data_IF_839389454607
#
_entry.id   IF_839389454607
#
_cell.length_a   1.000
_cell.length_b   1.000
_cell.length_c   1.000
_cell.angle_alpha   90.00
_cell.angle_beta   90.00
_cell.angle_gamma   90.00
#
_symmetry.space_group_name_H-M   'P 1'
#
loop_
_entity.id
_entity.type
_entity.pdbx_description
1 polymer ?
#
# COMPACT_ATOMS: atom_id res chain seq x y z
N UNK A 1 -8.65 -13.79 26.44
CA UNK A 1 -8.50 -13.08 25.28
C UNK A 1 -7.48 -13.57 24.07
N UNK A 2 -6.01 -13.65 24.77
CA UNK A 2 -5.03 -14.43 23.78
C UNK A 2 -5.60 -15.41 23.36
N UNK A 3 -5.76 -16.59 24.00
CA UNK A 3 -5.88 -18.08 23.59
C UNK A 3 -7.45 -17.66 22.59
N UNK A 4 -8.47 -16.85 22.62
CA UNK A 4 -9.43 -16.60 22.00
C UNK A 4 -9.25 -16.05 20.84
N UNK A 5 -8.32 -15.26 20.99
CA UNK A 5 -7.90 -14.86 19.31
C UNK A 5 -6.86 -15.63 18.57
N UNK A 6 -6.07 -16.41 19.39
CA UNK A 6 -5.26 -17.47 19.02
C UNK A 6 -6.22 -18.75 17.97
N UNK A 7 -7.35 -18.94 18.56
CA UNK A 7 -8.26 -19.68 18.39
C UNK A 7 -8.97 -19.52 16.63
N UNK A 8 -9.32 -18.72 16.85
CA UNK A 8 -10.01 -18.02 15.90
C UNK A 8 -9.30 -17.68 14.48
N UNK A 9 -7.67 -17.37 14.84
CA UNK A 9 -6.30 -17.65 13.29
C UNK A 9 -6.12 -19.39 13.60
N UNK A 10 -6.73 -20.03 14.00
CA UNK A 10 -6.35 -21.21 14.16
C UNK A 10 -5.10 -21.64 14.41
N UNK A 11 -4.47 -21.26 15.31
CA UNK A 11 -3.32 -21.52 16.37
C UNK A 11 -3.76 -22.60 17.56
N UNK A 12 -3.09 -24.18 17.04
CA UNK A 12 -3.07 -25.06 17.94
C UNK A 12 -2.41 -24.20 19.82
N UNK A 13 -2.81 -24.91 20.23
CA UNK A 13 -2.88 -24.96 21.74
C UNK A 13 -1.24 -24.98 22.17
N UNK A 14 -0.31 -25.82 21.55
CA UNK A 14 1.20 -26.24 21.24
C UNK A 14 2.15 -24.85 21.37
N UNK A 15 1.16 -23.76 20.49
CA UNK A 15 1.77 -22.75 20.03
C UNK A 15 2.18 -21.69 21.04
N UNK A 16 1.28 -22.38 22.53
CA UNK A 16 1.58 -21.06 22.86
C UNK A 16 2.96 -21.61 24.16
N UNK A 17 3.55 -22.15 23.91
CA UNK A 17 4.84 -22.88 24.70
C UNK A 17 6.16 -23.05 24.21
N UNK A 18 5.54 -22.93 22.65
CA UNK A 18 6.58 -22.55 21.37
C UNK A 18 7.17 -21.07 21.31
N UNK A 19 9.20 -21.14 21.37
CA UNK A 19 9.63 -20.07 21.10
C UNK A 19 9.43 -19.57 19.52
N UNK A 20 9.93 -18.29 18.83
CA UNK A 20 9.59 -17.80 17.70
C UNK A 20 10.27 -18.42 16.68
N UNK A 21 11.50 -19.33 17.11
CA UNK A 21 11.91 -19.81 16.31
C UNK A 21 11.38 -21.33 15.88
N UNK A 22 10.81 -21.09 16.52
CA UNK A 22 10.03 -23.07 16.53
C UNK A 22 8.78 -23.04 15.45
N UNK A 23 8.57 -21.81 15.54
CA UNK A 23 7.04 -21.43 14.36
C UNK A 23 7.45 -21.38 13.31
N UNK A 24 6.51 -21.89 12.11
CA UNK A 24 6.46 -22.02 10.89
C UNK A 24 6.36 -20.21 10.48
N UNK A 25 6.22 -19.54 9.57
CA UNK A 25 6.31 -18.45 8.99
C UNK A 25 5.13 -18.06 9.05
N UNK A 26 4.01 -18.84 8.87
CA UNK A 26 2.48 -18.56 8.88
C UNK A 26 2.21 -18.39 10.13
N UNK A 27 2.72 -19.27 10.90
CA UNK A 27 2.27 -19.28 12.65
C UNK A 27 2.66 -17.88 13.02
N UNK A 28 4.27 -17.69 12.81
CA UNK A 28 5.23 -16.66 13.47
C UNK A 28 3.71 -15.55 12.84
N UNK A 29 3.66 -15.06 11.74
CA UNK A 29 3.05 -14.16 11.65
C UNK A 29 1.18 -14.08 12.22
N UNK A 30 0.77 -15.09 11.96
CA UNK A 30 -0.92 -15.22 12.94
C UNK A 30 -0.61 -14.91 14.25
N UNK A 31 0.50 -14.97 15.00
CA UNK A 31 1.02 -14.88 16.54
C UNK A 31 1.24 -13.60 16.43
N UNK A 32 1.95 -12.82 15.65
CA UNK A 32 2.05 -11.57 15.31
C UNK A 32 1.07 -10.69 15.37
N UNK A 33 -0.08 -10.67 14.43
CA UNK A 33 -1.36 -10.27 14.37
C UNK A 33 -2.19 -10.26 15.34
N UNK A 34 -1.96 -11.46 15.86
CA UNK A 34 -2.78 -11.39 17.70
C UNK A 34 -2.28 -10.37 17.94
N UNK A 35 -1.20 -10.41 18.78
CA UNK A 35 -0.09 -9.50 19.52
C UNK A 35 -1.00 -7.92 19.53
N UNK A 36 -1.49 -7.64 18.15
CA UNK A 36 -1.62 -6.36 18.02
C UNK A 36 -3.08 -6.09 17.99
N UNK A 37 -3.63 -7.38 18.10
CA UNK A 37 -5.52 -7.80 18.38
C UNK A 37 -5.51 -7.77 19.80
N UNK A 38 -4.88 -8.46 20.74
CA UNK A 38 -5.17 -8.14 22.36
C UNK A 38 -5.45 -7.18 22.71
N UNK A 39 -4.59 -5.99 22.36
CA UNK A 39 -4.52 -4.83 22.41
C UNK A 39 -6.12 -3.40 22.41
N UNK A 40 -7.31 -4.34 21.95
CA UNK A 40 -8.35 -3.60 21.11
C UNK A 40 -8.11 -2.49 20.64
N UNK A 41 -6.72 -2.80 19.71
CA UNK A 41 -7.08 -1.11 19.06
C UNK A 41 -7.27 -1.37 18.04
N UNK A 42 -7.85 0.24 17.93
CA UNK A 42 -8.57 0.95 16.52
C UNK A 42 -7.88 0.94 15.44
N UNK A 43 -6.85 1.19 15.05
CA UNK A 43 -5.89 1.01 14.09
C UNK A 43 -4.51 0.29 14.40
N UNK A 44 -4.69 -0.44 13.62
CA UNK A 44 -2.79 -1.75 12.79
C UNK A 44 -2.25 -1.03 11.74
N UNK A 45 -0.85 -1.03 11.70
CA UNK A 45 -0.05 -0.24 11.02
C UNK A 45 0.73 -1.67 10.43
N UNK A 46 0.82 -2.39 9.32
CA UNK A 46 1.57 -3.22 9.09
C UNK A 46 2.24 -2.77 7.86
N UNK A 47 3.40 -3.29 8.29
CA UNK A 47 4.90 -2.63 7.10
C UNK A 47 5.19 -3.86 6.47
N UNK A 48 5.02 -4.17 5.39
CA UNK A 48 5.41 -4.91 4.47
C UNK A 48 5.23 -6.74 4.85
N UNK A 49 3.86 -6.70 5.28
CA UNK A 49 3.03 -7.95 5.61
C UNK A 49 3.37 -9.01 5.01
N UNK A 50 3.51 -8.91 3.76
CA UNK A 50 3.51 -10.15 2.92
C UNK A 50 4.49 -10.45 2.11
N UNK A 51 5.21 -9.89 2.42
CA UNK A 51 7.05 -10.82 1.45
C UNK A 51 7.38 -12.45 1.93
N UNK A 52 7.75 -12.73 1.13
CA UNK A 52 7.93 -14.79 1.49
C UNK A 52 6.50 -15.06 1.46
N UNK A 53 5.91 -14.79 1.20
CA UNK A 53 4.87 -15.70 1.46
C UNK A 53 4.50 -16.50 0.14
N UNK A 54 4.11 -17.73 0.07
CA UNK A 54 3.37 -18.12 -1.20
C UNK A 54 2.17 -18.11 -1.79
N UNK A 55 1.22 -18.00 -2.48
CA UNK A 55 0.48 -17.28 -3.40
C UNK A 55 -1.02 -17.39 -2.06
N UNK A 56 -1.14 -19.28 -1.64
CA UNK A 56 -2.70 -19.44 -0.48
C UNK A 56 -2.02 -18.84 0.13
N UNK A 57 -0.78 -18.65 1.18
CA UNK A 57 -0.45 -18.06 2.27
C UNK A 57 -0.71 -16.19 2.27
N UNK A 58 -0.47 -15.67 1.02
CA UNK A 58 -0.70 -14.29 0.62
C UNK A 58 -2.27 -14.19 0.38
N UNK A 59 -3.12 -14.70 0.13
CA UNK A 59 -4.55 -14.84 0.38
C UNK A 59 -5.24 -14.73 1.15
N UNK A 60 -4.63 -15.94 2.17
CA UNK A 60 -4.70 -15.90 3.33
C UNK A 60 -5.06 -14.76 4.47
N UNK A 61 -3.47 -14.23 4.23
CA UNK A 61 -3.19 -13.15 4.68
C UNK A 61 -3.77 -12.18 4.49
N UNK A 62 -4.42 -11.42 3.28
CA UNK A 62 -5.41 -10.73 2.98
C UNK A 62 -6.39 -10.64 3.42
N UNK A 63 -6.93 -11.60 3.47
CA UNK A 63 -8.19 -11.93 3.76
C UNK A 63 -8.23 -11.96 5.54
N UNK A 64 -7.30 -12.25 6.08
CA UNK A 64 -7.17 -12.07 7.67
C UNK A 64 -7.21 -10.30 7.98
N UNK A 65 -6.21 -9.58 6.92
CA UNK A 65 -6.61 -8.20 7.34
C UNK A 65 -8.21 -7.43 7.09
N UNK A 66 -8.57 -8.20 5.64
CA UNK A 66 -10.19 -8.06 5.55
C UNK A 66 -11.18 -7.72 6.39
N UNK A 67 -10.73 -9.02 6.91
CA UNK A 67 -11.54 -9.36 8.40
C UNK A 67 -11.46 -8.74 9.31
N UNK A 68 -10.25 -8.22 9.59
CA UNK A 68 -10.01 -7.19 11.14
C UNK A 68 -10.43 -5.81 10.15
N UNK A 69 -10.63 -5.26 9.18
CA UNK A 69 -11.06 -4.25 8.95
C UNK A 69 -12.63 -3.81 8.76
N UNK A 70 -13.18 -5.15 8.62
CA UNK A 70 -14.55 -5.33 8.51
C UNK A 70 -15.39 -5.17 9.87
N UNK A 71 -14.18 -6.14 10.97
CA UNK A 71 -15.16 -5.70 12.17
C UNK A 71 -14.75 -4.22 12.86
N UNK A 72 -14.24 -3.71 12.08
CA UNK A 72 -13.91 -2.13 12.97
C UNK A 72 -12.59 -1.14 13.25
N UNK A 73 -11.77 -2.04 12.96
CA UNK A 73 -10.78 -2.08 13.17
C UNK A 73 -10.23 -1.27 12.01
N UNK A 74 -9.43 -0.13 11.96
CA UNK A 74 -9.09 0.68 10.55
C UNK A 74 -7.11 0.31 10.53
N UNK A 75 -6.66 -0.16 8.89
CA UNK A 75 -5.38 -0.56 8.71
C UNK A 75 -5.08 -0.09 8.25
N UNK A 76 -3.55 0.49 8.01
CA UNK A 76 -2.58 1.44 7.50
C UNK A 76 -1.81 -0.18 7.02
N UNK A 77 -1.97 0.07 5.92
CA UNK A 77 -0.91 -1.23 5.38
C UNK A 77 0.69 -0.79 4.37
N UNK A 78 1.27 -0.67 4.17
CA UNK A 78 2.55 -0.18 3.84
C UNK A 78 2.95 -1.23 2.66
N UNK A 79 3.18 -1.21 1.61
CA UNK A 79 3.80 -1.99 1.39
C UNK A 79 4.15 -1.79 -0.73
N UNK A 80 4.83 -2.73 -1.14
CA UNK A 80 5.43 -2.47 -2.76
C UNK A 80 4.75 -3.06 -3.76
N UNK A 81 4.22 -4.34 -2.70
CA UNK A 81 2.65 -5.32 -3.66
C UNK A 81 1.59 -4.63 -4.10
N UNK A 82 2.07 -3.75 -5.33
CA UNK A 82 0.32 -3.22 -5.76
C UNK A 82 -0.76 -4.07 -5.77
N UNK A 83 -0.70 -5.24 -6.33
CA UNK A 83 -1.54 -6.26 -6.48
C UNK A 83 -2.25 -6.69 -5.28
N UNK A 84 -1.18 -6.83 -4.22
CA UNK A 84 -1.85 -7.61 -3.13
C UNK A 84 -3.05 -5.78 -2.25
N UNK A 85 -2.49 -4.95 -2.51
CA UNK A 85 -2.83 -3.76 -2.47
C UNK A 85 -4.46 -3.71 -3.10
N UNK A 86 -4.41 -3.71 -4.04
CA UNK A 86 -5.94 -3.55 -4.84
C UNK A 86 -6.41 -4.83 -4.45
N UNK A 87 -6.22 -5.80 -3.75
CA UNK A 87 -7.08 -6.88 -3.52
C UNK A 87 -7.90 -6.73 -2.51
N UNK A 88 -7.59 -5.63 -1.15
CA UNK A 88 -8.03 -5.29 -0.24
C UNK A 88 -8.38 -4.26 -0.02
N UNK A 89 -7.79 -2.56 -0.43
CA UNK A 89 -7.77 -1.87 0.30
C UNK A 89 -9.02 -1.27 -0.08
N UNK A 90 -9.25 -0.12 0.68
CA UNK A 90 -10.40 1.34 -0.23
C UNK A 90 -9.83 2.02 -0.45
N UNK A 91 -9.06 2.20 0.08
CA UNK A 91 -7.88 4.05 -0.65
C UNK A 91 -6.18 3.18 -0.94
N UNK A 92 -5.77 3.48 -2.08
CA UNK A 92 -4.77 3.42 -1.85
C UNK A 92 -3.77 5.13 -1.95
N UNK A 93 -2.85 5.34 -1.64
CA UNK A 93 -2.01 6.26 -1.13
C UNK A 93 -0.37 5.88 -1.95
N UNK A 94 -0.37 6.78 -3.30
CA UNK A 94 0.91 6.21 -4.02
C UNK A 94 2.13 7.29 -3.66
N UNK A 95 3.30 6.38 -2.79
CA UNK A 95 4.53 7.44 -2.40
C UNK A 95 5.27 7.58 -2.88
N UNK A 96 6.09 8.94 -3.24
CA UNK A 96 7.42 8.97 -4.12
C UNK A 96 8.12 10.25 -3.49
N UNK A 97 9.11 9.56 -3.67
CA UNK A 97 10.21 10.77 -2.87
C UNK A 97 9.85 11.28 -1.55
N UNK A 98 9.71 10.63 -0.76
CA UNK A 98 9.10 11.49 0.68
C UNK A 98 8.05 11.87 0.83
N UNK A 99 6.90 11.84 -0.27
CA UNK A 99 5.49 12.06 -0.06
C UNK A 99 4.51 11.17 -0.67
N UNK A 100 3.11 11.73 -0.25
CA UNK A 100 2.29 11.04 -0.75
C UNK A 100 1.64 11.68 -2.09
N UNK A 101 2.07 11.30 -3.55
CA UNK A 101 1.24 12.45 -4.42
C UNK A 101 -0.03 12.35 -4.83
N UNK A 102 -1.01 11.04 -4.69
CA UNK A 102 -2.36 10.93 -4.71
C UNK A 102 -2.60 10.09 -3.74
N UNK A 103 -3.81 10.45 -3.70
CA UNK A 103 -4.55 8.98 -2.29
C UNK A 103 -6.25 9.03 -3.55
N UNK A 104 -6.19 7.49 -3.57
CA UNK A 104 -7.48 7.29 -4.65
C UNK A 104 -8.17 5.88 -3.73
N UNK A 105 -9.42 5.70 -4.78
CA UNK A 105 -10.03 4.63 -4.13
C UNK A 105 -9.69 3.25 -4.85
N UNK A 106 -9.61 2.48 -4.37
CA UNK A 106 -9.22 1.28 -5.17
C UNK A 106 -9.86 1.26 -6.64
N UNK A 107 -11.04 1.59 -6.69
CA UNK A 107 -11.70 1.96 -8.09
C UNK A 107 -11.65 2.42 -8.83
N UNK A 108 -10.63 3.34 -8.59
CA UNK A 108 -9.57 4.29 -9.47
C UNK A 108 -8.80 3.50 -10.34
N UNK A 109 -8.01 2.45 -9.98
CA UNK A 109 -6.99 1.93 -10.43
C UNK A 109 -7.61 0.74 -11.32
N UNK A 110 -9.15 0.47 -11.57
CA UNK A 110 -9.66 -0.52 -12.08
C UNK A 110 -9.95 -0.08 -13.71
N UNK A 111 -9.76 -0.94 -14.78
CA UNK A 111 -9.98 -1.00 -16.26
C UNK A 111 -8.44 -0.58 -17.08
N UNK A 112 -8.28 0.42 -17.15
CA UNK A 112 -7.41 1.07 -17.92
C UNK A 112 -6.50 2.28 -17.35
N UNK A 113 -6.93 2.32 -15.94
CA UNK A 113 -6.13 3.69 -14.93
C UNK A 113 -6.68 4.82 -15.43
N UNK A 114 -7.48 5.34 -16.27
CA UNK A 114 -7.92 6.47 -16.62
C UNK A 114 -8.46 7.74 -15.15
N UNK A 115 -8.73 6.59 -14.76
CA UNK A 115 -9.39 7.02 -13.12
C UNK A 115 -8.32 8.31 -12.65
N UNK A 116 -6.75 7.37 -12.17
CA UNK A 116 -6.16 7.92 -11.74
C UNK A 116 -5.80 9.91 -12.17
N UNK A 117 -5.22 10.13 -11.15
CA UNK A 117 -4.79 11.53 -11.68
C UNK A 117 -3.87 12.16 -11.53
N UNK A 118 -2.74 11.13 -11.09
CA UNK A 118 -1.30 11.48 -11.05
C UNK A 118 -0.47 10.73 -12.10
N UNK A 119 0.52 11.43 -13.05
CA UNK A 119 1.22 10.83 -13.82
C UNK A 119 2.06 9.86 -13.55
N UNK A 120 2.50 9.73 -12.17
CA UNK A 120 3.11 8.67 -11.23
C UNK A 120 2.14 7.53 -11.33
N UNK A 121 0.76 7.96 -10.99
CA UNK A 121 -0.13 6.49 -10.84
C UNK A 121 -0.27 5.84 -11.62
N UNK A 122 -0.29 6.65 -12.47
CA UNK A 122 -0.71 6.31 -14.05
C UNK A 122 0.29 5.25 -14.16
N UNK A 123 1.70 5.85 -14.71
CA UNK A 123 2.60 4.64 -15.08
C UNK A 123 3.49 3.77 -14.48
N UNK A 124 2.84 3.81 -12.65
CA UNK A 124 2.88 2.77 -11.63
C UNK A 124 1.44 1.62 -11.99
N UNK A 125 0.57 2.09 -12.42
CA UNK A 125 -0.62 1.04 -12.90
C UNK A 125 -0.18 0.06 -14.23
N UNK A 126 0.63 1.28 -14.82
CA UNK A 126 0.88 0.39 -16.74
C UNK A 126 1.94 0.28 -16.51
N UNK A 127 3.18 -0.03 -15.22
CA UNK A 127 4.12 -1.17 -14.89
C UNK A 127 4.14 -2.41 -14.82
N UNK A 128 2.36 -2.79 -14.26
CA UNK A 128 1.94 -3.82 -13.74
C UNK A 128 2.09 -4.89 -14.79
N UNK A 129 2.42 -5.89 -14.87
CA UNK A 129 2.66 -7.34 -15.56
C UNK A 129 1.30 -7.24 -16.88
N UNK A 130 -0.06 -7.14 -15.73
CA UNK A 130 -1.47 -7.44 -16.74
C UNK A 130 -1.49 -5.96 -16.93
N UNK A 131 -1.21 -5.18 -16.86
CA UNK A 131 -1.09 -4.06 -17.58
C UNK A 131 -0.35 -3.10 -19.02
N UNK A 132 0.23 -4.05 -19.30
CA UNK A 132 1.40 -3.89 -20.47
C UNK A 132 2.61 -3.82 -20.23
N UNK A 133 3.15 -4.18 -18.74
CA UNK A 133 4.48 -4.14 -18.09
C UNK A 133 5.18 -2.81 -18.77
N UNK A 134 4.89 -1.60 -19.06
CA UNK A 134 6.16 -0.46 -19.55
C UNK A 134 6.52 0.21 -17.93
N UNK A 135 7.61 0.24 -18.01
CA UNK A 135 8.47 0.29 -17.36
C UNK A 135 8.95 2.14 -17.43
N UNK A 136 8.92 2.59 -15.89
CA UNK A 136 8.87 3.86 -15.64
C UNK A 136 10.36 4.70 -16.28
N UNK A 137 10.89 5.33 -16.98
CA UNK A 137 12.18 5.91 -17.30
C UNK A 137 12.66 6.51 -16.21
N UNK A 138 13.87 6.66 -15.94
CA UNK A 138 15.01 7.35 -15.34
C UNK A 138 14.57 6.81 -13.81
N UNK A 139 15.46 7.51 -12.92
CA UNK A 139 15.28 7.43 -11.15
C UNK A 139 14.44 8.09 -10.63
N UNK A 140 14.42 7.69 -9.32
CA UNK A 140 14.30 8.72 -7.90
C UNK A 140 14.93 9.60 -7.47
N UNK A 141 14.78 10.70 -7.68
CA UNK A 141 15.50 11.87 -7.14
C UNK A 141 15.97 11.13 -5.33
N UNK A 142 17.39 11.20 -5.48
CA UNK A 142 17.52 11.07 -4.20
C UNK A 142 17.16 12.35 -2.68
N UNK A 143 17.30 12.04 -1.74
CA UNK A 143 17.01 12.73 -0.89
C UNK A 143 17.45 14.42 -0.77
N UNK A 144 18.75 14.02 -0.70
CA UNK A 144 19.68 15.19 -0.39
C UNK A 144 19.35 15.99 -1.94
N UNK A 145 18.93 15.66 -3.05
CA UNK A 145 18.83 15.92 -4.95
C UNK A 145 17.47 16.67 -4.88
N UNK A 146 16.50 16.66 -4.59
CA UNK A 146 15.17 16.65 -4.17
C UNK A 146 14.87 18.31 -4.90
N UNK A 147 14.14 18.10 -6.37
CA UNK A 147 14.06 19.17 -7.01
C UNK A 147 13.35 20.49 -6.56
N UNK A 148 13.27 21.64 -6.75
CA UNK A 148 12.59 22.84 -5.98
C UNK A 148 10.86 22.97 -6.32
N UNK A 149 10.59 21.97 -7.78
CA UNK A 149 9.21 22.03 -8.01
C UNK A 149 8.88 20.63 -7.79
N UNK A 150 8.07 20.24 -8.69
CA UNK A 150 7.44 18.78 -8.85
C UNK A 150 8.33 17.76 -8.40
N UNK A 151 8.12 17.11 -7.37
CA UNK A 151 9.76 15.59 -7.34
C UNK A 151 9.16 14.84 -8.40
N UNK A 152 8.50 14.70 -9.02
CA UNK A 152 7.80 13.63 -10.66
C UNK A 152 8.73 14.13 -11.95
N UNK A 153 8.79 15.39 -11.51
CA UNK A 153 9.15 16.32 -13.35
C UNK A 153 10.41 15.63 -14.24
N UNK A 154 11.43 15.28 -13.80
CA UNK A 154 12.32 14.36 -15.00
C UNK A 154 11.62 13.23 -15.18
N UNK A 155 10.55 12.71 -14.64
CA UNK A 155 10.36 11.58 -15.51
C UNK A 155 8.50 11.84 -15.83
N UNK A 156 7.83 12.79 -15.65
CA UNK A 156 6.97 13.19 -16.35
C UNK A 156 6.77 13.48 -17.52
N UNK A 157 5.54 13.01 -18.27
CA UNK A 157 5.47 13.12 -19.98
C UNK A 157 4.65 13.80 -19.96
N UNK A 158 4.07 14.40 -18.79
CA UNK A 158 2.99 15.81 -18.94
C UNK A 158 3.50 17.00 -18.00
N UNK A 159 5.24 16.80 -18.07
CA UNK A 159 5.71 18.28 -17.60
C UNK A 159 5.27 19.92 -18.16
N UNK A 160 4.84 20.51 -17.47
CA UNK A 160 4.99 22.12 -17.86
C UNK A 160 6.09 22.82 -17.17
N UNK A 161 6.38 23.76 -17.63
CA UNK A 161 6.91 24.77 -17.10
C UNK A 161 6.91 25.44 -15.45
N UNK A 162 5.72 24.88 -15.56
CA UNK A 162 5.66 25.56 -14.02
C UNK A 162 5.67 24.47 -13.43
N UNK A 163 5.87 23.00 -13.49
CA UNK A 163 6.31 21.82 -12.36
C UNK A 163 7.53 21.81 -12.45
N UNK A 164 8.21 22.82 -12.74
CA UNK A 164 10.00 22.77 -12.72
C UNK A 164 10.23 23.73 -11.59
N UNK A 165 9.00 24.73 -11.54
CA UNK A 165 9.41 25.91 -10.13
C UNK A 165 8.83 26.16 -8.95
N UNK A 166 7.24 25.10 -9.19
CA UNK A 166 5.97 25.57 -8.33
C UNK A 166 5.93 23.51 -8.14
N UNK A 167 6.48 23.15 -6.30
CA UNK A 167 6.11 22.09 -5.89
C UNK A 167 4.70 22.02 -5.70
N UNK A 168 3.70 21.03 -6.28
CA UNK A 168 2.24 21.25 -6.09
C UNK A 168 1.73 20.87 -4.46
N UNK A 169 1.14 21.68 -3.95
CA UNK A 169 0.33 21.35 -2.67
C UNK A 169 -0.73 19.97 -3.03
N UNK A 170 -1.04 19.97 -1.86
CA UNK A 170 -2.72 18.72 -1.99
C UNK A 170 -3.68 19.80 -2.54
N UNK A 171 -4.31 19.03 -3.35
CA UNK A 171 -5.91 19.17 -3.56
C UNK A 171 -6.78 18.41 -4.13
N UNK A 172 -7.75 18.41 -3.96
CA UNK A 172 -8.78 17.63 -4.00
C UNK A 172 -9.25 17.67 -5.51
N UNK A 173 -9.53 16.36 -6.45
CA UNK A 173 -9.37 15.89 -7.94
C UNK A 173 -10.89 14.90 -7.91
N UNK A 174 -12.17 14.95 -8.11
CA UNK A 174 -13.02 14.14 -7.69
C UNK A 174 -12.76 13.59 -6.78
N UNK A 175 -13.19 12.43 -6.65
CA UNK A 175 -12.92 12.12 -5.13
C UNK A 175 -11.98 11.78 -4.76
N UNK A 176 -10.36 12.22 -4.81
CA UNK A 176 -9.40 11.74 -4.53
C UNK A 176 -8.31 12.80 -4.70
N UNK A 177 -6.91 12.96 -3.50
CA UNK A 177 -6.55 13.79 -3.44
C UNK A 177 -5.12 13.68 -3.87
N UNK A 178 -4.49 14.76 -4.63
CA UNK A 178 -3.26 14.52 -5.56
C UNK A 178 -2.39 15.97 -5.35
N UNK A 179 -1.01 15.65 -5.78
CA UNK A 179 -0.33 16.92 -5.94
C UNK A 179 0.34 16.42 -7.64
N UNK A 180 -0.71 17.65 -7.99
CA UNK A 180 0.10 17.47 -9.44
C UNK A 180 -1.23 19.03 -10.40
N UNK A 181 0.07 19.58 -10.40
CA UNK A 181 -0.65 20.98 -11.37
C UNK A 181 -1.48 20.79 -12.79
N UNK A 182 -0.96 19.63 -13.35
CA UNK A 182 -1.86 18.97 -14.45
C UNK A 182 -3.45 17.88 -14.04
N UNK A 183 -3.09 17.83 -13.09
CA UNK A 183 -4.24 16.63 -12.58
C UNK A 183 -5.39 17.30 -12.64
N UNK A 184 -6.64 16.36 -13.61
CA UNK A 184 -7.94 16.74 -14.23
C UNK A 184 -9.15 16.07 -13.40
#
# INVERSE_FOLDING_TARGET
>A
RQRDIFNKYGLDKKVDNLYPFELSGGMARKVLLSTALVSDCKVIIADEPTPGLDEKSLNEALKDFRNIADSGCAILMITHDIEAALKIADKIAVFYAGTTLEIANVNDFKGDGKNLRHPYSKALFNALPQNGFKPIKGSQPMPNELPKGCLFQDRCECISEKCRLIRPNARMVRDGMVRCLNAT
#
